data_IF_675419766482
#
_entry.id   IF_675419766482
#
_cell.length_a   1.000
_cell.length_b   1.000
_cell.length_c   1.000
_cell.angle_alpha   90.00
_cell.angle_beta   90.00
_cell.angle_gamma   90.00
#
_symmetry.space_group_name_H-M   'P 1'
#
loop_
_entity.id
_entity.type
_entity.pdbx_description
1 polymer ?
#
# COMPACT_ATOMS: atom_id res chain seq x y z
N UNK A 1 15.80 10.32 6.70
CA UNK A 1 14.40 9.47 6.42
C UNK A 1 13.80 9.35 7.63
N UNK A 2 12.75 9.52 7.77
CA UNK A 2 11.89 8.79 9.05
C UNK A 2 12.26 7.00 9.16
N UNK A 3 11.90 6.47 10.47
CA UNK A 3 11.80 5.58 10.51
C UNK A 3 10.37 5.02 9.68
N UNK A 4 10.32 3.91 9.30
CA UNK A 4 9.07 2.82 8.23
C UNK A 4 7.96 2.90 9.87
N UNK A 5 6.98 3.26 9.68
CA UNK A 5 5.83 3.19 10.59
C UNK A 5 5.09 2.05 10.73
N UNK A 6 4.93 1.46 11.62
CA UNK A 6 4.10 -0.10 11.96
C UNK A 6 3.04 -0.01 13.20
N UNK A 7 1.91 0.03 12.65
CA UNK A 7 0.49 0.25 13.31
C UNK A 7 0.44 -1.46 13.63
N UNK A 8 0.01 -1.80 15.06
CA UNK A 8 -0.19 -2.79 15.39
C UNK A 8 -1.84 -2.73 16.27
N UNK A 9 -3.08 -3.20 15.93
CA UNK A 9 -4.11 -2.83 16.50
C UNK A 9 -4.55 -4.86 16.82
N UNK A 10 -4.68 -4.41 18.44
CA UNK A 10 -5.04 -5.68 19.53
C UNK A 10 -5.33 -5.65 20.52
N UNK A 11 -6.58 -5.22 20.88
CA UNK A 11 -7.41 -5.18 21.97
C UNK A 11 -7.44 -5.90 23.34
N UNK A 12 -6.64 -7.21 23.25
CA UNK A 12 -5.72 -7.30 24.67
C UNK A 12 -4.57 -6.92 24.72
N UNK A 13 -4.62 -6.56 26.12
CA UNK A 13 -3.24 -5.10 26.66
C UNK A 13 -1.78 -6.21 26.82
N UNK A 14 -2.02 -7.38 26.85
CA UNK A 14 -0.89 -8.12 27.25
C UNK A 14 -0.39 -8.71 26.09
N UNK A 15 -1.27 -9.48 24.62
CA UNK A 15 -0.82 -9.47 23.08
C UNK A 15 -0.49 -8.24 22.60
N UNK A 16 -0.91 -7.32 22.86
CA UNK A 16 -0.60 -5.80 22.66
C UNK A 16 0.89 -5.64 22.56
N UNK A 17 1.23 -5.52 24.06
CA UNK A 17 2.80 -5.40 24.16
C UNK A 17 3.69 -6.25 23.54
N UNK A 18 3.33 -7.38 23.50
CA UNK A 18 3.93 -8.47 23.36
C UNK A 18 4.72 -8.66 22.26
N UNK A 19 3.57 -8.41 21.22
CA UNK A 19 3.64 -8.33 19.53
C UNK A 19 4.38 -6.67 19.58
N UNK A 20 4.36 -6.08 20.17
CA UNK A 20 4.80 -4.45 20.44
C UNK A 20 6.21 -4.29 20.76
N UNK A 21 6.69 -5.33 21.27
CA UNK A 21 7.75 -5.67 22.23
C UNK A 21 9.05 -6.32 21.12
N UNK A 22 8.43 -7.36 20.96
CA UNK A 22 9.03 -8.34 20.15
C UNK A 22 9.44 -7.53 18.39
N UNK A 23 8.85 -7.12 17.97
CA UNK A 23 8.81 -6.18 16.69
C UNK A 23 10.18 -5.12 16.80
N UNK A 24 9.96 -4.00 18.25
CA UNK A 24 10.81 -3.83 18.63
C UNK A 24 12.28 -3.93 18.99
N UNK A 25 12.10 -5.40 19.60
CA UNK A 25 13.83 -6.15 19.58
C UNK A 25 14.46 -6.41 18.67
N UNK A 26 13.32 -6.93 17.51
CA UNK A 26 14.03 -7.65 16.45
C UNK A 26 14.12 -6.68 15.42
N UNK A 27 13.77 -5.80 14.97
CA UNK A 27 13.58 -4.81 14.06
C UNK A 27 13.91 -3.51 14.28
N UNK A 28 15.37 -3.42 13.89
CA UNK A 28 15.48 -2.20 14.14
C UNK A 28 15.58 -1.15 12.67
N UNK A 29 15.60 0.14 13.34
CA UNK A 29 15.08 1.12 12.67
C UNK A 29 13.84 1.32 12.27
N UNK A 30 12.75 0.96 12.93
CA UNK A 30 11.39 0.61 12.91
C UNK A 30 10.38 1.65 13.78
N UNK A 31 9.71 2.54 13.83
CA UNK A 31 8.65 2.98 14.75
C UNK A 31 7.37 2.28 14.96
N UNK A 32 7.30 1.58 16.31
CA UNK A 32 6.30 0.45 16.05
C UNK A 32 5.07 1.81 16.61
N UNK A 33 3.65 1.54 16.62
CA UNK A 33 2.45 2.49 16.91
C UNK A 33 1.58 1.69 17.26
N UNK A 34 0.84 1.29 18.72
CA UNK A 34 -0.28 0.75 19.23
C UNK A 34 -1.60 1.23 19.66
N UNK A 35 -2.67 0.36 19.11
CA UNK A 35 -3.75 0.81 19.34
C UNK A 35 -5.03 -0.66 19.58
N UNK A 36 -5.65 -0.14 20.37
CA UNK A 36 -6.44 -1.16 21.20
C UNK A 36 -7.65 -1.21 20.19
N UNK A 37 -7.83 -0.28 19.18
CA UNK A 37 -9.28 -0.23 17.87
C UNK A 37 -8.97 -0.39 17.16
N UNK A 38 -9.56 -1.27 16.60
CA UNK A 38 -9.23 -1.01 14.77
C UNK A 38 -10.40 0.45 14.08
N UNK A 39 -11.30 0.45 14.78
CA UNK A 39 -12.16 1.39 14.55
C UNK A 39 -11.67 2.53 14.89
N UNK A 40 -11.27 3.03 15.98
CA UNK A 40 -10.59 4.16 16.22
C UNK A 40 -9.52 4.73 14.76
N UNK A 41 -8.84 3.48 14.93
CA UNK A 41 -7.42 3.44 14.31
C UNK A 41 -7.77 4.30 12.60
N UNK A 42 -8.87 3.63 12.30
CA UNK A 42 -9.94 3.94 10.84
C UNK A 42 -8.92 5.80 10.52
N UNK A 43 -9.34 6.39 11.56
CA UNK A 43 -9.24 7.87 11.32
C UNK A 43 -7.78 8.29 11.55
N UNK A 44 -6.86 7.63 12.48
CA UNK A 44 -5.44 7.49 12.26
C UNK A 44 -5.22 7.38 10.63
N UNK A 45 -5.63 6.67 10.17
CA UNK A 45 -5.01 5.62 8.79
C UNK A 45 -5.55 6.92 7.58
N UNK A 46 -6.33 7.42 7.79
CA UNK A 46 -6.69 8.38 7.16
C UNK A 46 -5.62 9.56 6.38
N UNK A 47 -4.79 9.82 7.60
CA UNK A 47 -4.17 11.08 7.31
C UNK A 47 -2.36 10.47 7.96
N UNK A 48 -2.40 9.36 8.13
CA UNK A 48 -1.25 8.84 8.87
C UNK A 48 -0.46 7.99 7.73
N UNK A 49 0.75 7.80 7.78
CA UNK A 49 1.72 7.02 6.81
C UNK A 49 2.07 5.92 7.11
N UNK A 50 1.52 4.57 7.34
CA UNK A 50 1.96 3.51 7.44
C UNK A 50 2.73 2.51 6.39
N UNK A 51 3.95 1.66 7.15
CA UNK A 51 4.62 0.93 5.95
C UNK A 51 3.83 -0.46 6.11
N UNK A 52 3.42 -0.66 7.48
CA UNK A 52 2.84 -1.68 7.85
C UNK A 52 1.84 -2.20 8.64
N UNK A 53 0.45 -2.81 8.71
CA UNK A 53 -0.48 -3.01 9.84
C UNK A 53 -0.34 -4.30 9.96
N UNK A 54 -0.52 -4.42 11.09
CA UNK A 54 -1.06 -5.58 11.97
C UNK A 54 -2.18 -5.75 13.01
N UNK A 55 -3.05 -6.26 12.38
CA UNK A 55 -4.47 -6.20 13.34
C UNK A 55 -4.90 -7.45 13.54
N UNK A 56 -5.64 -7.93 14.71
CA UNK A 56 -6.42 -8.75 15.02
C UNK A 56 -7.31 -9.19 14.50
N UNK A 57 -7.88 -9.60 14.20
CA UNK A 57 -9.22 -10.42 13.41
C UNK A 57 -10.70 -9.83 14.12
N UNK A 58 -10.28 -10.32 15.16
CA UNK A 58 -11.88 -10.57 16.31
C UNK A 58 -11.52 -8.99 17.09
N UNK A 59 -12.07 -7.71 16.09
CA UNK A 59 -11.37 -6.69 16.89
C UNK A 59 -13.68 -6.46 17.24
N UNK A 60 -13.57 -5.47 18.37
CA UNK A 60 -14.91 -4.63 18.70
C UNK A 60 -15.31 -4.18 17.78
N UNK A 61 -16.90 -4.12 17.47
CA UNK A 61 -17.10 -3.21 16.08
C UNK A 61 -16.62 -3.37 14.36
N UNK A 62 -15.57 -4.15 14.24
CA UNK A 62 -15.07 -4.00 12.83
C UNK A 62 -13.82 -5.29 13.13
N UNK A 63 -15.28 -6.50 12.26
CA UNK A 63 -14.09 -8.05 11.89
C UNK A 63 -12.74 -7.56 10.83
N UNK A 64 -11.56 -7.84 11.17
CA UNK A 64 -10.70 -7.88 10.19
C UNK A 64 -10.77 -7.66 8.74
N UNK A 65 -11.62 -8.80 8.80
CA UNK A 65 -11.64 -8.75 7.16
C UNK A 65 -12.59 -7.20 6.86
N UNK A 66 -13.30 -6.72 7.61
CA UNK A 66 -13.87 -5.67 7.08
C UNK A 66 -12.99 -4.35 7.32
N UNK A 67 -11.88 -4.50 8.37
CA UNK A 67 -10.76 -3.43 8.77
C UNK A 67 -9.80 -3.77 7.11
N UNK A 68 -9.50 -4.60 6.69
CA UNK A 68 -8.61 -4.26 5.71
C UNK A 68 -9.29 -3.75 4.23
N UNK A 69 -10.82 -4.41 4.06
CA UNK A 69 -11.22 -3.81 3.29
C UNK A 69 -11.55 -1.96 3.53
N UNK A 70 -11.82 -1.69 4.40
CA UNK A 70 -11.50 -0.07 5.07
C UNK A 70 -10.20 1.03 4.50
N UNK A 71 -8.95 0.05 4.89
CA UNK A 71 -7.83 0.16 4.62
C UNK A 71 -7.40 0.29 3.22
N UNK A 72 -7.91 -0.60 2.45
CA UNK A 72 -7.95 -0.86 0.76
C UNK A 72 -8.43 0.28 0.30
N UNK A 73 -9.74 0.75 0.32
CA UNK A 73 -10.08 2.26 0.05
C UNK A 73 -9.72 3.06 0.19
N UNK A 74 -8.88 3.35 0.81
CA UNK A 74 -7.77 4.51 1.09
C UNK A 74 -6.46 4.46 0.60
N UNK A 75 -5.65 3.48 1.04
CA UNK A 75 -4.49 3.40 0.67
C UNK A 75 -4.60 1.87 0.17
N UNK A 76 -4.60 1.84 -1.12
CA UNK A 76 -4.73 0.69 -1.58
C UNK A 76 -3.54 -0.65 -2.00
N UNK A 77 -2.22 0.18 -1.48
CA UNK A 77 -0.70 0.19 -1.52
C UNK A 77 -0.43 -0.41 -0.21
N UNK A 78 -0.80 -0.25 1.21
CA UNK A 78 -0.60 -1.14 2.60
C UNK A 78 -1.12 -2.10 2.61
N UNK A 79 0.68 -2.60 3.24
CA UNK A 79 0.50 -4.27 3.57
C UNK A 79 -0.31 -4.13 5.04
N UNK A 80 -1.49 -4.90 4.87
CA UNK A 80 -2.36 -4.90 6.15
C UNK A 80 -2.07 -6.76 6.45
N UNK A 81 -1.62 -6.86 8.03
CA UNK A 81 -1.68 -8.70 7.99
C UNK A 81 -2.38 -8.47 9.40
N UNK A 82 -3.21 -10.01 9.16
CA UNK A 82 -4.48 -10.39 9.90
C UNK A 82 -3.69 -11.52 11.02
N UNK A 83 -4.33 -11.14 12.38
CA UNK A 83 -3.95 -11.97 13.47
C UNK A 83 -5.42 -12.82 13.31
N UNK A 84 -5.35 -13.83 13.43
CA UNK A 84 -6.02 -15.28 13.95
C UNK A 84 -6.62 -15.72 14.95
N UNK A 85 -7.24 -16.08 15.91
CA UNK A 85 -7.15 -16.90 16.66
C UNK A 85 -7.05 -18.17 16.61
N UNK A 86 -7.66 -19.04 15.52
CA UNK A 86 -7.45 -19.78 14.95
C UNK A 86 -7.38 -19.97 13.82
N UNK A 87 -7.07 -21.26 13.19
CA UNK A 87 -6.76 -21.57 12.11
C UNK A 87 -8.23 -21.72 11.29
N UNK A 88 -8.74 -21.01 10.21
CA UNK A 88 -10.06 -20.95 9.14
C UNK A 88 -9.49 -20.46 8.24
N UNK A 89 -9.95 -21.54 7.26
CA UNK A 89 -9.44 -22.00 6.08
C UNK A 89 -10.49 -20.56 5.21
N UNK A 90 -11.92 -20.61 5.44
CA UNK A 90 -12.57 -19.61 4.69
C UNK A 90 -12.44 -17.98 5.23
N UNK A 91 -12.04 -18.01 6.50
CA UNK A 91 -11.73 -16.35 6.80
C UNK A 91 -10.64 -15.93 6.55
N UNK A 92 -9.46 -16.53 6.32
CA UNK A 92 -8.15 -16.62 5.42
C UNK A 92 -8.31 -16.49 3.97
N UNK A 93 -9.43 -17.13 3.27
CA UNK A 93 -9.86 -17.12 2.06
C UNK A 93 -10.40 -15.72 1.91
N UNK A 94 -11.33 -15.28 2.60
CA UNK A 94 -11.87 -14.17 2.70
C UNK A 94 -10.87 -13.12 2.68
N UNK A 95 -9.99 -13.04 3.80
CA UNK A 95 -8.93 -11.49 4.01
C UNK A 95 -8.14 -11.73 3.17
N UNK A 96 -7.62 -13.03 2.44
CA UNK A 96 -6.73 -12.84 1.02
C UNK A 96 -7.93 -12.24 -0.28
N UNK A 97 -8.78 -12.57 -0.46
CA UNK A 97 -10.31 -12.01 -1.11
C UNK A 97 -9.88 -10.63 -1.33
N UNK A 98 -9.80 -9.69 0.04
CA UNK A 98 -10.40 -8.41 0.42
C UNK A 98 -8.74 -8.14 0.06
N UNK A 99 -7.58 -8.59 -0.03
CA UNK A 99 -6.37 -8.04 -0.48
C UNK A 99 -5.26 -8.15 1.38
N UNK A 100 -5.94 -8.53 2.20
CA UNK A 100 -4.91 -8.91 3.12
C UNK A 100 -3.60 -9.24 2.19
N UNK A 101 -2.47 -8.72 2.98
CA UNK A 101 -1.32 -8.76 3.01
C UNK A 101 -0.62 -10.34 2.99
N UNK A 102 -1.01 -10.48 4.31
CA UNK A 102 -0.91 -12.02 5.24
C UNK A 102 -1.70 -12.06 6.41
N UNK A 103 -1.49 -13.91 6.44
CA UNK A 103 -2.68 -13.60 7.58
C UNK A 103 -1.49 -14.88 8.70
N UNK A 104 -1.92 -14.54 9.91
CA UNK A 104 -0.83 -15.05 10.86
C UNK A 104 -1.58 -15.75 12.00
N UNK A 105 -1.87 -17.43 12.23
CA UNK A 105 -2.23 -17.70 13.20
C UNK A 105 -1.86 -17.66 15.06
N UNK A 106 -2.74 -17.34 15.28
CA UNK A 106 -2.30 -17.36 17.10
C UNK A 106 -1.60 -18.82 17.94
N UNK A 107 -0.97 -18.79 18.86
CA UNK A 107 0.21 -18.25 19.07
C UNK A 107 1.08 -17.97 18.08
N UNK A 108 1.40 -16.79 17.92
CA UNK A 108 2.07 -15.83 16.80
C UNK A 108 3.46 -16.23 16.87
N UNK A 109 4.30 -17.19 16.52
CA UNK A 109 5.85 -17.82 16.64
C UNK A 109 6.30 -16.46 16.00
N UNK A 110 7.54 -16.26 17.25
CA UNK A 110 8.72 -15.26 17.14
C UNK A 110 8.95 -14.41 15.57
N UNK A 111 9.30 -15.51 15.10
CA UNK A 111 10.20 -16.09 13.85
C UNK A 111 9.05 -15.32 12.63
N UNK A 112 8.35 -16.01 13.02
CA UNK A 112 7.05 -15.78 11.74
C UNK A 112 6.41 -14.67 11.64
N UNK A 113 6.03 -14.11 12.58
CA UNK A 113 5.81 -12.70 13.14
C UNK A 113 7.00 -11.73 12.02
N UNK A 114 8.22 -11.60 12.72
CA UNK A 114 9.21 -11.24 12.19
C UNK A 114 9.65 -10.83 10.66
N UNK A 115 9.44 -12.44 10.62
CA UNK A 115 9.61 -12.33 9.04
C UNK A 115 8.12 -11.85 7.94
N UNK A 116 6.78 -11.96 8.42
CA UNK A 116 5.73 -11.30 7.91
C UNK A 116 5.81 -9.73 7.68
N UNK A 117 6.37 -9.09 8.77
CA UNK A 117 6.42 -7.69 8.92
C UNK A 117 7.77 -7.37 8.11
N UNK A 118 8.83 -8.21 8.10
CA UNK A 118 9.75 -7.54 7.62
C UNK A 118 9.62 -7.67 5.73
N UNK A 119 9.03 -8.76 5.59
CA UNK A 119 8.27 -8.64 3.73
C UNK A 119 7.47 -7.40 3.66
N UNK A 120 6.69 -7.13 4.83
CA UNK A 120 5.82 -6.32 4.42
C UNK A 120 6.18 -4.77 4.43
N UNK A 121 7.52 -4.42 5.20
CA UNK A 121 8.13 -3.40 5.24
C UNK A 121 8.95 -3.45 3.87
N UNK A 122 9.50 -4.10 3.12
CA UNK A 122 10.24 -4.56 1.93
C UNK A 122 8.79 -3.95 0.89
N UNK A 123 8.23 -4.96 0.70
CA UNK A 123 6.85 -4.38 -0.39
C UNK A 123 6.72 -2.49 -0.35
N UNK A 124 6.31 -1.96 0.80
CA UNK A 124 6.27 -0.73 1.21
C UNK A 124 7.25 -0.06 1.34
N UNK A 125 8.56 -0.70 1.15
CA UNK A 125 9.66 0.46 0.62
C UNK A 125 9.83 0.49 -0.99
N UNK A 126 9.78 -0.80 -1.74
CA UNK A 126 9.78 -0.66 -3.04
C UNK A 126 8.76 0.08 -3.50
N UNK A 127 7.64 -0.06 -3.01
CA UNK A 127 6.19 0.91 -3.93
C UNK A 127 7.14 2.29 -3.93
N UNK A 128 6.88 2.47 -2.68
CA UNK A 128 7.55 4.06 -1.80
C UNK A 128 8.36 3.99 -3.15
N UNK A 129 9.63 3.68 -3.45
CA UNK A 129 11.10 3.89 -4.68
C UNK A 129 9.80 4.06 -6.05
N UNK A 130 8.88 3.19 -6.25
CA UNK A 130 8.45 3.28 -7.84
C UNK A 130 7.75 4.13 -7.90
N UNK A 131 6.92 5.08 -6.42
CA UNK A 131 6.56 6.27 -7.05
C UNK A 131 7.05 7.22 -6.73
N UNK A 132 8.21 7.52 -6.32
CA UNK A 132 9.46 8.58 -6.15
C UNK A 132 9.82 8.20 -7.51
N UNK A 133 10.01 7.71 -8.04
CA UNK A 133 10.80 7.38 -9.42
C UNK A 133 9.82 8.22 -10.97
N UNK A 134 8.49 7.76 -10.47
CA UNK A 134 7.73 7.92 -11.38
C UNK A 134 7.39 9.77 -11.58
N UNK A 135 7.07 10.11 -9.81
CA UNK A 135 7.14 11.45 -9.53
C UNK A 135 7.98 11.93 -10.00
N UNK A 136 9.21 11.84 -9.75
CA UNK A 136 10.59 12.50 -10.60
C UNK A 136 11.00 12.57 -12.36
N UNK A 137 10.34 11.25 -12.94
CA UNK A 137 10.17 11.25 -14.42
C UNK A 137 8.88 12.51 -14.38
N UNK A 138 7.81 12.42 -14.18
CA UNK A 138 6.76 13.36 -13.97
C UNK A 138 7.43 14.78 -14.00
N UNK A 139 7.88 15.00 -13.34
CA UNK A 139 8.76 16.62 -13.09
C UNK A 139 9.63 16.87 -14.14
N UNK A 140 10.24 15.84 -14.86
CA UNK A 140 11.31 16.06 -15.90
C UNK A 140 10.23 16.31 -16.96
N UNK A 141 9.42 15.41 -17.40
CA UNK A 141 8.64 15.65 -18.66
C UNK A 141 7.82 17.17 -18.75
N UNK A 142 7.02 17.23 -17.33
CA UNK A 142 7.04 18.48 -17.47
C UNK A 142 7.76 19.89 -17.48
N UNK A 143 9.00 19.77 -17.28
CA UNK A 143 10.17 20.76 -17.16
C UNK A 143 10.27 21.03 -18.95
N UNK A 144 10.44 19.91 -19.68
CA UNK A 144 10.97 19.64 -20.93
C UNK A 144 10.07 20.17 -21.67
N UNK A 145 8.54 20.05 -21.30
CA UNK A 145 7.49 20.78 -22.21
C UNK A 145 7.21 22.00 -21.77
N UNK A 146 7.47 22.81 -21.08
CA UNK A 146 7.53 23.87 -20.84
C UNK A 146 8.69 24.49 -21.62
N UNK A 147 10.17 23.81 -21.04
CA UNK A 147 11.17 24.23 -22.43
C UNK A 147 10.79 24.70 -23.64
N UNK A 148 10.21 23.66 -24.55
CA UNK A 148 10.31 22.80 -25.80
C UNK A 148 8.63 24.83 -25.87
N UNK A 149 7.75 24.36 -24.53
CA UNK A 149 6.66 25.92 -25.10
C UNK A 149 7.58 27.25 -24.89
N UNK A 150 8.50 27.63 -24.25
CA UNK A 150 9.25 28.40 -24.57
C UNK A 150 9.97 28.50 -25.61
N UNK A 151 10.62 27.54 -26.22
CA UNK A 151 11.07 28.04 -27.56
C UNK A 151 10.66 27.97 -29.10
N UNK A 152 9.55 27.37 -29.01
CA UNK A 152 8.06 27.38 -29.71
C UNK A 152 7.83 28.73 -29.75
N UNK A 153 7.84 29.72 -28.70
CA UNK A 153 7.38 30.78 -28.42
C UNK A 153 8.15 31.96 -28.72
N UNK A 154 9.39 32.15 -28.46
CA UNK A 154 10.46 32.46 -29.01
C UNK A 154 10.77 32.63 -30.48
N UNK A 155 10.52 31.72 -30.92
CA UNK A 155 9.85 31.23 -32.86
C UNK A 155 8.93 31.21 -33.22
N UNK A 156 8.03 32.27 -32.75
CA UNK A 156 7.01 32.20 -33.29
C UNK A 156 5.98 31.10 -33.33
N UNK A 157 6.11 30.22 -33.28
CA UNK A 157 5.41 28.86 -33.60
C UNK A 157 4.68 28.24 -32.67
N UNK A 158 4.28 29.54 -32.09
CA UNK A 158 3.37 28.82 -30.81
C UNK A 158 2.20 27.94 -31.14
N UNK A 159 1.28 27.91 -32.14
CA UNK A 159 -0.15 27.20 -32.93
C UNK A 159 0.88 25.68 -33.55
N UNK A 160 1.99 25.78 -33.85
CA UNK A 160 2.57 24.05 -34.10
C UNK A 160 2.78 23.36 -32.64
N UNK A 161 3.24 24.12 -31.43
CA UNK A 161 3.47 23.59 -30.00
C UNK A 161 1.68 23.00 -29.30
N UNK A 162 0.86 23.78 -29.75
CA UNK A 162 -0.02 23.61 -29.46
C UNK A 162 -1.00 22.24 -30.27
N UNK A 163 -0.79 22.22 -31.71
CA UNK A 163 -0.85 20.92 -32.38
C UNK A 163 -0.41 20.26 -31.81
N UNK A 164 1.04 20.19 -31.75
CA UNK A 164 1.14 18.72 -30.96
C UNK A 164 1.09 18.03 -29.88
N UNK A 165 0.89 19.39 -28.64
CA UNK A 165 0.17 18.60 -26.93
C UNK A 165 -0.75 17.75 -27.94
N UNK A 166 -1.60 18.38 -28.97
CA UNK A 166 -3.53 18.12 -28.60
C UNK A 166 -3.05 16.27 -29.14
N UNK A 167 -2.38 16.40 -30.16
CA UNK A 167 -2.02 15.15 -30.86
C UNK A 167 -1.23 14.57 -29.08
N UNK A 168 -0.45 15.01 -28.58
CA UNK A 168 -0.05 14.02 -27.62
C UNK A 168 -1.52 13.34 -26.51
N UNK A 169 -2.20 14.18 -26.32
CA UNK A 169 -3.42 13.81 -25.34
C UNK A 169 -4.38 13.10 -25.84
N UNK A 170 -4.33 13.14 -27.08
CA UNK A 170 -5.50 12.27 -28.12
C UNK A 170 -4.70 10.96 -27.78
N UNK A 171 -4.14 10.69 -28.37
CA UNK A 171 -2.80 9.08 -27.95
C UNK A 171 -3.05 9.01 -26.56
N UNK A 172 -2.87 9.46 -25.31
CA UNK A 172 -3.31 9.65 -24.10
C UNK A 172 -4.53 8.95 -23.61
N UNK A 173 -5.52 9.70 -24.10
CA UNK A 173 -6.91 9.07 -24.42
C UNK A 173 -6.96 7.83 -24.95
N UNK A 174 -6.75 7.84 -25.82
CA UNK A 174 -6.79 6.24 -27.10
C UNK A 174 -5.89 5.12 -25.79
N UNK A 175 -5.20 5.36 -25.25
CA UNK A 175 -4.01 4.59 -24.33
C UNK A 175 -5.36 4.00 -23.12
N UNK A 176 -5.59 5.18 -22.56
CA UNK A 176 -6.61 4.72 -21.48
C UNK A 176 -7.80 3.96 -21.93
N UNK A 177 -8.47 4.29 -23.00
CA UNK A 177 -9.42 3.15 -23.60
C UNK A 177 -9.31 1.60 -23.88
N UNK A 178 -7.97 1.35 -23.69
CA UNK A 178 -7.63 0.05 -24.13
C UNK A 178 -7.99 -0.71 -22.92
N UNK A 179 -8.86 -1.88 -23.13
CA UNK A 179 -9.08 -2.37 -21.89
C UNK A 179 -7.37 -3.93 -21.84
N UNK A 180 -7.10 -3.30 -20.87
CA UNK A 180 -6.05 -4.50 -20.50
C UNK A 180 -6.58 -6.02 -20.54
N UNK A 181 -6.75 -6.24 -22.29
CA UNK A 181 -6.64 -8.39 -22.30
C UNK A 181 -5.82 -8.65 -21.67
N UNK A 182 -6.62 -9.84 -20.13
CA UNK A 182 -5.98 -10.45 -19.66
C UNK A 182 -5.49 -11.59 -20.66
N UNK A 183 -4.79 -11.58 -21.31
CA UNK A 183 -4.54 -13.24 -21.61
C UNK A 183 -4.05 -14.16 -20.61
N UNK A 184 -5.45 -14.70 -20.63
CA UNK A 184 -5.37 -16.50 -20.19
C UNK A 184 -4.83 -16.69 -20.98
N UNK A 185 -3.77 -17.31 -20.26
CA UNK A 185 -3.03 -18.95 -20.84
C UNK A 185 -3.70 -20.27 -21.13
N UNK A 186 -4.92 -20.32 -21.59
CA UNK A 186 -4.71 -21.77 -21.74
C UNK A 186 -3.46 -23.06 -21.85
N UNK A 187 -4.07 -23.77 -21.00
CA UNK A 187 -3.20 -24.82 -20.92
C UNK A 187 -3.74 -25.96 -22.01
N UNK A 188 -3.02 -26.40 -23.47
CA UNK A 188 -3.06 -26.73 -24.37
C UNK A 188 -2.58 -28.35 -23.66
N UNK A 189 -3.44 -29.34 -23.73
CA UNK A 189 -3.45 -31.10 -23.25
C UNK A 189 -2.66 -31.92 -22.29
#
# INVERSE_FOLDING_TARGET
MPFPRVLIIEDDPISLDTLASTLRLRLAAIEVETSESALASLEHIRSGDYAAILCDAHQPRIEGVGFVRAVRKVHPEWPVLLLLEKHNDDLIQQAMNVGAYDVLVKPVEERALVFAVQRALEVSRLRGQVNRDQEELLFRVRRLLNDLQELYGAYGLQSHFEAFMACVEAERQASSQTPRRLRRGQPDG
#
